data_IF_886243710472
#
_entry.id   IF_886243710472
#
_cell.length_a   1.000
_cell.length_b   1.000
_cell.length_c   1.000
_cell.angle_alpha   90.00
_cell.angle_beta   90.00
_cell.angle_gamma   90.00
#
_symmetry.space_group_name_H-M   'P 1'
#
loop_
_entity.id
_entity.type
_entity.pdbx_description
1 polymer ?
#
# COMPACT_ATOMS: atom_id res chain seq x y z
N UNK A 1 -37.47 60.80 11.87
CA UNK A 1 -36.56 60.40 11.09
C UNK A 1 -35.25 59.59 12.02
N UNK A 2 -35.02 58.18 12.35
CA UNK A 2 -34.35 57.61 12.98
C UNK A 2 -33.67 56.83 11.38
N UNK A 3 -32.53 56.97 11.58
CA UNK A 3 -31.20 56.33 10.74
C UNK A 3 -30.83 54.86 11.77
N UNK A 4 -31.86 53.75 10.84
CA UNK A 4 -30.88 52.25 11.19
C UNK A 4 -29.96 52.16 10.51
N UNK A 5 -28.63 51.98 11.35
CA UNK A 5 -27.27 51.62 11.22
C UNK A 5 -26.96 49.62 11.42
N UNK A 6 -27.63 49.28 10.20
CA UNK A 6 -27.01 47.62 10.01
C UNK A 6 -25.84 47.62 10.03
N UNK A 7 -25.06 47.18 10.94
CA UNK A 7 -23.98 46.48 11.38
C UNK A 7 -23.71 45.45 10.75
N UNK A 8 -22.92 45.11 9.59
CA UNK A 8 -22.36 43.68 8.81
C UNK A 8 -21.55 43.10 10.04
N UNK A 9 -21.82 42.05 10.76
CA UNK A 9 -20.52 41.32 11.34
C UNK A 9 -20.62 40.45 10.22
N UNK A 10 -19.87 40.50 9.41
CA UNK A 10 -19.52 38.80 8.31
C UNK A 10 -18.70 37.68 9.67
N UNK A 11 -19.62 37.47 9.76
CA UNK A 11 -19.66 35.77 10.07
C UNK A 11 -18.71 35.07 9.29
N UNK A 12 -16.94 34.85 9.81
CA UNK A 12 -16.24 34.19 9.09
C UNK A 12 -16.27 32.65 9.88
N UNK A 13 -17.35 31.92 8.92
CA UNK A 13 -17.40 30.90 9.13
C UNK A 13 -16.06 30.13 8.97
N UNK A 14 -15.42 29.95 9.69
CA UNK A 14 -14.39 29.07 10.17
C UNK A 14 -15.04 27.38 9.00
N UNK A 15 -15.09 27.06 8.26
CA UNK A 15 -15.56 25.81 7.85
C UNK A 15 -13.80 25.04 8.39
N UNK A 16 -14.56 24.07 9.87
CA UNK A 16 -13.61 22.92 10.47
C UNK A 16 -14.44 22.51 9.31
N UNK A 17 -13.09 21.86 8.76
CA UNK A 17 -13.57 20.53 7.74
C UNK A 17 -13.89 19.58 8.95
N UNK A 18 -15.28 19.01 8.78
CA UNK A 18 -15.46 17.66 9.28
C UNK A 18 -14.29 16.61 9.38
N UNK A 19 -14.04 16.17 10.23
CA UNK A 19 -13.13 15.03 10.20
C UNK A 19 -13.88 13.85 9.60
N UNK A 20 -13.54 13.21 8.25
CA UNK A 20 -14.50 11.94 7.86
C UNK A 20 -15.16 10.77 9.43
N UNK A 21 -16.11 11.22 9.30
CA UNK A 21 -16.48 9.87 10.13
C UNK A 21 -16.16 8.43 10.69
N UNK A 22 -15.08 8.42 9.65
CA UNK A 22 -14.09 7.41 9.95
C UNK A 22 -12.76 8.46 10.16
N UNK A 23 -12.25 8.47 11.18
CA UNK A 23 -11.03 9.09 11.27
C UNK A 23 -10.12 7.82 11.17
N UNK A 24 -9.36 7.51 10.47
CA UNK A 24 -8.46 6.44 10.30
C UNK A 24 -7.77 6.47 11.68
N UNK A 25 -7.61 5.35 12.32
CA UNK A 25 -6.73 5.30 13.56
C UNK A 25 -5.06 5.28 13.66
N UNK A 26 -4.41 6.50 13.56
CA UNK A 26 -2.84 6.40 13.01
C UNK A 26 -2.32 6.08 14.73
N UNK A 27 -1.70 4.39 14.83
CA UNK A 27 -1.54 4.04 16.54
C UNK A 27 -0.42 4.95 17.34
N UNK A 28 0.45 5.48 16.37
CA UNK A 28 1.62 6.79 17.01
C UNK A 28 0.72 8.12 17.54
N UNK A 29 -0.50 8.49 16.86
CA UNK A 29 -1.04 9.40 17.15
C UNK A 29 -1.79 9.17 18.41
N UNK A 30 -2.62 8.03 19.11
CA UNK A 30 -2.92 7.70 19.60
C UNK A 30 -2.53 7.13 21.16
N UNK A 31 -0.98 6.49 20.65
CA UNK A 31 0.03 6.51 22.04
C UNK A 31 -0.31 7.19 23.17
N UNK A 32 -0.42 6.26 24.02
CA UNK A 32 -0.06 6.44 25.47
C UNK A 32 1.62 6.76 25.99
N UNK A 33 1.70 8.00 25.88
CA UNK A 33 3.32 8.72 26.43
C UNK A 33 3.88 8.22 27.41
N UNK A 34 2.83 7.97 28.47
CA UNK A 34 2.65 8.01 29.89
C UNK A 34 3.62 6.16 30.15
N UNK A 35 3.54 5.00 29.27
CA UNK A 35 3.86 4.32 28.89
C UNK A 35 5.20 4.07 28.48
N UNK A 36 6.22 3.85 29.16
CA UNK A 36 7.76 3.81 28.60
C UNK A 36 7.99 3.15 29.22
N UNK A 37 8.62 2.41 27.14
CA UNK A 37 8.94 1.05 26.73
C UNK A 37 10.73 1.75 27.24
N UNK A 38 11.07 0.81 27.79
CA UNK A 38 12.86 0.72 28.06
C UNK A 38 13.76 -0.56 28.26
N UNK A 39 13.09 -1.38 28.14
CA UNK A 39 13.41 -2.93 28.06
C UNK A 39 13.88 -3.23 26.21
N UNK A 40 15.16 -3.52 26.31
CA UNK A 40 15.73 -4.11 25.04
C UNK A 40 15.86 -5.45 24.94
N UNK A 41 15.19 -6.08 25.84
CA UNK A 41 15.54 -7.73 25.31
C UNK A 41 14.98 -8.24 24.68
N UNK A 42 15.46 -9.06 23.80
CA UNK A 42 14.82 -9.92 22.50
C UNK A 42 14.83 -11.05 22.95
N UNK A 43 14.89 -11.68 24.26
CA UNK A 43 14.50 -13.16 24.67
C UNK A 43 13.13 -13.46 25.66
N UNK A 44 12.33 -14.05 24.81
CA UNK A 44 10.70 -14.16 24.83
C UNK A 44 10.36 -14.26 26.43
N UNK A 45 11.49 -14.67 27.70
CA UNK A 45 10.94 -14.95 28.91
C UNK A 45 11.32 -13.33 29.63
N UNK A 46 11.71 -12.53 28.82
CA UNK A 46 12.31 -10.98 29.74
C UNK A 46 11.90 -10.09 28.86
N UNK A 47 11.09 -10.07 27.63
CA UNK A 47 10.46 -9.65 26.81
C UNK A 47 9.47 -8.44 26.73
N UNK A 48 9.33 -6.86 27.02
CA UNK A 48 8.21 -6.13 26.85
C UNK A 48 8.18 -5.38 25.97
N UNK A 49 7.35 -4.93 25.29
CA UNK A 49 7.14 -3.50 24.38
C UNK A 49 5.83 -2.96 24.51
N UNK A 50 5.65 -1.45 24.45
CA UNK A 50 4.67 -0.45 24.11
C UNK A 50 3.89 -1.24 22.88
N UNK A 51 4.69 -1.43 21.80
CA UNK A 51 4.16 -2.05 20.50
C UNK A 51 3.19 -3.96 21.04
N UNK A 52 2.07 -4.35 19.91
CA UNK A 52 1.26 -5.10 20.14
C UNK A 52 2.48 -6.04 19.78
N UNK A 53 2.22 -7.44 20.54
CA UNK A 53 3.40 -8.43 20.06
C UNK A 53 2.40 -9.64 19.47
N UNK A 54 2.92 -10.04 18.58
CA UNK A 54 2.54 -11.44 17.39
C UNK A 54 3.52 -12.78 17.76
N UNK A 55 2.43 -13.67 18.37
CA UNK A 55 3.39 -15.08 18.80
C UNK A 55 2.87 -16.05 17.50
N UNK A 56 3.91 -16.89 16.89
CA UNK A 56 3.43 -17.96 16.17
C UNK A 56 4.12 -18.83 16.20
N UNK A 57 3.51 -19.81 16.50
CA UNK A 57 3.57 -21.01 16.33
C UNK A 57 3.62 -22.23 15.45
N UNK A 58 4.58 -23.19 15.01
CA UNK A 58 4.44 -23.56 14.01
C UNK A 58 4.70 -25.22 14.07
N UNK A 59 4.51 -25.63 15.51
CA UNK A 59 5.30 -26.91 15.58
C UNK A 59 6.45 -27.45 15.21
N UNK A 60 7.25 -26.63 14.63
CA UNK A 60 8.80 -27.06 14.02
C UNK A 60 8.51 -26.97 12.48
N UNK A 61 7.54 -26.73 12.17
CA UNK A 61 7.43 -26.45 10.38
C UNK A 61 7.99 -26.04 10.00
N UNK A 62 8.67 -26.15 8.84
CA UNK A 62 9.36 -24.35 7.76
C UNK A 62 7.66 -23.98 7.23
N UNK A 63 7.74 -22.72 6.98
CA UNK A 63 6.91 -21.63 6.86
C UNK A 63 7.06 -21.88 5.01
N UNK A 64 5.82 -22.24 4.32
CA UNK A 64 6.39 -22.51 2.91
C UNK A 64 6.60 -21.40 2.23
N UNK A 65 6.85 -21.35 0.77
CA UNK A 65 7.05 -19.98 -0.39
C UNK A 65 8.69 -19.12 -0.40
N UNK A 66 9.95 -19.87 0.21
CA UNK A 66 10.70 -19.29 0.21
C UNK A 66 11.30 -20.43 -0.92
N UNK A 67 11.81 -19.48 -2.28
CA UNK A 67 12.25 -20.47 -3.14
C UNK A 67 13.62 -21.12 -2.98
N UNK A 68 13.93 -22.09 -3.48
CA UNK A 68 15.11 -23.39 -3.42
C UNK A 68 15.87 -23.07 -4.03
N UNK A 69 16.88 -23.58 -3.81
CA UNK A 69 18.51 -23.15 -4.45
C UNK A 69 17.96 -23.03 -6.03
N UNK A 70 18.19 -22.07 -6.66
CA UNK A 70 18.23 -21.87 -8.32
C UNK A 70 16.26 -21.92 -8.94
N UNK A 71 15.71 -22.19 -7.99
CA UNK A 71 14.79 -21.77 -8.03
C UNK A 71 13.92 -20.22 -8.24
N UNK A 72 13.55 -19.72 -9.38
CA UNK A 72 12.60 -18.50 -9.84
C UNK A 72 11.48 -18.34 -8.45
N UNK A 73 11.70 -17.02 -8.27
CA UNK A 73 10.26 -16.86 -7.30
C UNK A 73 8.81 -16.84 -8.12
N UNK A 74 8.93 -16.87 -9.38
CA UNK A 74 7.66 -16.96 -9.93
C UNK A 74 7.27 -18.47 -10.15
N UNK A 75 7.92 -19.39 -9.75
CA UNK A 75 8.31 -21.17 -9.83
C UNK A 75 7.45 -21.70 -8.02
N UNK A 76 7.43 -20.54 -7.65
CA UNK A 76 7.45 -20.62 -6.11
C UNK A 76 5.77 -21.30 -5.69
N UNK A 77 5.32 -22.30 -5.45
CA UNK A 77 3.85 -22.39 -4.98
C UNK A 77 3.39 -21.34 -4.14
N UNK A 78 1.97 -21.31 -4.04
CA UNK A 78 1.59 -20.47 -2.72
C UNK A 78 0.94 -21.73 -1.76
N UNK A 79 1.78 -22.42 -1.57
CA UNK A 79 1.33 -23.45 -0.15
C UNK A 79 1.15 -22.90 1.31
N UNK A 80 0.62 -23.50 1.70
CA UNK A 80 0.31 -23.02 3.26
C UNK A 80 0.61 -24.11 4.34
N UNK A 81 0.77 -23.25 5.45
CA UNK A 81 1.09 -24.57 6.68
C UNK A 81 -0.04 -24.00 7.93
N UNK A 82 -0.39 -25.16 8.57
CA UNK A 82 -1.28 -25.10 9.70
C UNK A 82 -0.16 -24.14 11.14
N UNK A 83 -0.61 -23.19 12.02
CA UNK A 83 0.18 -22.73 12.96
C UNK A 83 -0.83 -21.82 13.96
N UNK A 84 -0.45 -21.71 14.98
CA UNK A 84 -1.20 -20.79 16.15
C UNK A 84 -0.61 -19.54 16.25
N UNK A 85 -1.96 -19.00 15.96
CA UNK A 85 -1.25 -17.27 16.55
C UNK A 85 -1.88 -16.95 17.67
N UNK A 86 -0.95 -15.84 18.24
CA UNK A 86 -1.75 -15.16 19.77
C UNK A 86 -0.47 -13.89 19.53
N UNK A 87 -2.03 -12.53 19.55
CA UNK A 87 -1.93 -10.95 19.54
C UNK A 87 -2.19 -10.83 21.44
N UNK A 88 -1.16 -9.98 21.67
CA UNK A 88 -0.85 -9.33 22.88
C UNK A 88 -1.25 -7.93 22.90
N UNK A 89 -2.13 -7.20 23.04
CA UNK A 89 -2.30 -5.74 22.93
C UNK A 89 -2.79 -5.28 24.33
N UNK A 90 -2.27 -4.76 24.79
CA UNK A 90 -2.89 -3.72 26.62
C UNK A 90 -2.51 -2.88 25.93
N UNK A 91 -4.05 -1.82 26.30
CA UNK A 91 -4.17 -0.45 26.24
C UNK A 91 -3.20 0.02 27.48
N UNK A 92 -2.54 1.10 27.79
CA UNK A 92 -1.37 1.71 28.15
C UNK A 92 -0.87 0.63 29.19
N UNK A 93 -0.51 -0.32 28.91
CA UNK A 93 0.79 -0.93 29.54
C UNK A 93 1.21 -1.44 28.72
N UNK A 94 2.57 -2.01 28.81
CA UNK A 94 3.42 -3.18 28.12
C UNK A 94 3.07 -4.34 27.71
N UNK A 95 2.99 -4.57 27.10
CA UNK A 95 2.57 -5.85 26.43
C UNK A 95 3.95 -7.17 26.50
N UNK A 96 3.61 -8.26 26.46
CA UNK A 96 4.30 -9.58 27.02
C UNK A 96 3.71 -10.52 26.34
N UNK A 97 4.64 -11.84 26.22
CA UNK A 97 4.21 -13.35 26.08
C UNK A 97 3.69 -13.76 26.79
N UNK A 98 3.41 -13.26 28.18
CA UNK A 98 2.59 -13.66 29.42
C UNK A 98 1.58 -13.35 29.45
N UNK A 99 1.05 -12.13 28.66
CA UNK A 99 -0.34 -11.67 28.77
C UNK A 99 -1.26 -12.22 28.11
N UNK A 100 -2.58 -12.58 28.63
CA UNK A 100 -3.69 -12.62 28.13
C UNK A 100 -3.68 -12.43 26.73
N UNK A 101 -4.33 -13.09 25.37
CA UNK A 101 -4.01 -12.67 24.00
C UNK A 101 -5.46 -12.16 23.89
N UNK A 102 -5.94 -10.88 22.88
CA UNK A 102 -7.22 -10.44 22.56
C UNK A 102 -7.49 -11.67 21.28
N UNK A 103 -6.27 -11.99 20.61
CA UNK A 103 -6.47 -13.01 19.54
C UNK A 103 -5.63 -14.41 20.08
N UNK A 104 -6.06 -15.52 19.98
CA UNK A 104 -5.79 -16.76 20.15
C UNK A 104 -6.31 -17.67 19.41
N UNK A 105 -5.63 -17.98 17.99
CA UNK A 105 -6.21 -18.67 16.63
C UNK A 105 -5.63 -19.11 16.29
N UNK A 106 -6.52 -20.54 15.16
CA UNK A 106 -5.58 -21.44 14.80
C UNK A 106 -5.57 -20.18 13.12
N UNK A 107 -4.43 -20.15 12.17
CA UNK A 107 -3.90 -19.88 11.31
C UNK A 107 -3.49 -20.70 10.09
N UNK A 108 -3.85 -20.61 8.96
CA UNK A 108 -2.42 -21.02 7.86
C UNK A 108 -1.93 -19.68 7.66
N UNK A 109 -0.85 -20.18 7.26
CA UNK A 109 0.43 -19.11 6.62
C UNK A 109 1.73 -19.63 5.69
N UNK A 110 1.73 -18.64 5.34
CA UNK A 110 2.76 -18.98 4.13
C UNK A 110 3.92 -17.86 4.13
N UNK A 111 4.84 -17.96 3.11
CA UNK A 111 5.68 -16.42 2.46
C UNK A 111 5.04 -15.80 1.75
N UNK A 112 4.86 -14.52 2.23
CA UNK A 112 4.36 -13.66 1.02
C UNK A 112 5.45 -12.98 -0.06
N UNK A 113 5.01 -12.07 -1.01
CA UNK A 113 5.66 -11.28 -1.99
C UNK A 113 6.89 -11.56 -3.18
N UNK A 114 7.37 -10.95 -4.20
CA UNK A 114 8.08 -11.94 -5.17
C UNK A 114 9.70 -11.52 -4.20
N UNK A 115 10.46 -10.37 -4.97
CA UNK A 115 11.62 -9.95 -4.51
C UNK A 115 11.62 -10.60 -3.01
N UNK A 116 11.26 -9.97 -2.33
CA UNK A 116 10.75 -9.78 -0.45
C UNK A 116 11.04 -11.39 -0.20
N UNK A 117 10.85 -12.40 -0.54
CA UNK A 117 11.33 -14.12 -0.55
C UNK A 117 12.05 -14.55 -0.63
N UNK A 118 12.76 -13.78 -1.20
CA UNK A 118 14.50 -13.32 -1.04
C UNK A 118 15.50 -13.15 0.34
N UNK A 119 14.51 -12.25 0.47
CA UNK A 119 15.30 -11.72 2.10
C UNK A 119 15.86 -12.37 3.33
N UNK A 120 16.19 -12.44 4.35
CA UNK A 120 16.44 -12.58 5.64
C UNK A 120 14.81 -12.45 6.29
N UNK A 121 14.51 -11.12 6.52
CA UNK A 121 13.17 -10.81 7.09
C UNK A 121 12.62 -11.09 6.00
N UNK A 122 11.27 -11.99 6.03
CA UNK A 122 10.54 -12.29 4.80
C UNK A 122 8.52 -11.81 5.38
N UNK A 123 8.04 -11.02 4.67
CA UNK A 123 6.93 -10.88 4.70
C UNK A 123 5.72 -11.93 4.91
N UNK A 124 4.79 -12.35 5.63
CA UNK A 124 3.76 -13.20 5.65
C UNK A 124 2.33 -12.89 5.02
N UNK A 125 1.46 -14.06 4.40
CA UNK A 125 -0.05 -13.95 4.82
C UNK A 125 -0.33 -14.86 5.36
N UNK A 126 -1.57 -14.71 6.17
CA UNK A 126 -1.35 -15.66 6.98
C UNK A 126 -3.04 -15.48 6.56
N UNK A 127 -4.17 -16.53 7.21
CA UNK A 127 -5.53 -16.42 7.24
C UNK A 127 -5.74 -17.11 8.50
N UNK A 128 -7.13 -16.45 9.10
CA UNK A 128 -7.51 -17.16 10.30
C UNK A 128 -8.30 -18.31 10.09
N UNK A 129 -8.59 -19.50 10.69
CA UNK A 129 -9.49 -20.34 10.34
C UNK A 129 -9.94 -21.08 11.76
N UNK A 130 -11.19 -21.56 11.47
CA UNK A 130 -11.80 -22.24 12.57
C UNK A 130 -11.50 -23.54 12.49
N UNK A 131 -11.63 -24.47 13.78
CA UNK A 131 -11.52 -25.96 13.36
C UNK A 131 -11.40 -26.95 12.27
N UNK A 132 -12.37 -26.41 11.43
CA UNK A 132 -12.91 -27.14 10.22
C UNK A 132 -12.17 -26.85 8.96
N UNK A 133 -11.29 -25.35 9.27
CA UNK A 133 -10.83 -25.10 8.57
C UNK A 133 -11.30 -24.06 7.47
N UNK A 134 -12.13 -23.61 7.85
CA UNK A 134 -12.95 -22.69 7.06
C UNK A 134 -12.93 -21.26 7.58
N UNK A 135 -12.90 -20.21 6.54
CA UNK A 135 -12.46 -18.55 7.32
C UNK A 135 -13.13 -18.00 8.01
N UNK A 136 -12.10 -18.00 9.27
CA UNK A 136 -12.89 -17.42 10.35
C UNK A 136 -12.04 -15.76 10.71
N UNK A 137 -13.59 -14.25 10.68
CA UNK A 137 -12.62 -13.08 10.88
C UNK A 137 -12.57 -12.65 12.36
N UNK A 138 -11.01 -11.93 12.38
CA UNK A 138 -11.17 -11.32 13.39
C UNK A 138 -10.48 -9.74 13.30
N UNK A 139 -10.95 -9.08 14.62
CA UNK A 139 -10.73 -7.88 14.54
C UNK A 139 -8.93 -8.22 15.20
N UNK A 140 -8.67 -7.18 14.27
CA UNK A 140 -7.02 -7.01 14.86
C UNK A 140 -6.21 -6.07 14.95
N UNK A 141 -5.67 -5.51 16.18
CA UNK A 141 -5.36 -3.98 16.91
C UNK A 141 -5.82 -3.11 16.46
N UNK A 142 -7.26 -3.29 16.37
CA UNK A 142 -8.33 -2.26 16.54
C UNK A 142 -8.88 -1.79 14.95
N UNK A 143 -8.18 -2.86 13.64
CA UNK A 143 -8.85 -3.02 12.07
C UNK A 143 -10.13 -3.71 12.65
N UNK A 144 -11.07 -3.34 11.35
CA UNK A 144 -11.90 -3.84 10.84
C UNK A 144 -11.35 -5.65 10.33
N UNK A 145 -12.71 -6.59 10.79
CA UNK A 145 -12.50 -8.38 11.37
C UNK A 145 -12.27 -8.33 9.71
N UNK A 146 -11.54 -9.08 9.39
CA UNK A 146 -11.37 -9.75 8.08
C UNK A 146 -10.04 -11.20 8.74
N UNK A 147 -10.58 -12.27 8.00
CA UNK A 147 -9.83 -13.17 8.09
C UNK A 147 -8.44 -13.79 7.21
N UNK A 148 -8.32 -12.71 6.49
CA UNK A 148 -6.69 -12.60 5.70
C UNK A 148 -5.80 -11.12 6.10
N UNK A 149 -4.82 -11.34 6.16
CA UNK A 149 -4.22 -10.50 6.88
C UNK A 149 -2.51 -10.75 6.54
N UNK A 150 -1.86 -9.52 6.21
CA UNK A 150 -0.15 -9.57 6.18
C UNK A 150 0.80 -8.98 7.04
N UNK A 151 1.90 -9.72 7.49
CA UNK A 151 2.42 -8.94 8.20
C UNK A 151 3.83 -8.93 7.07
N UNK A 152 3.66 -7.74 6.79
CA UNK A 152 4.77 -7.05 5.97
C UNK A 152 6.15 -7.48 7.25
N UNK A 153 7.25 -7.58 6.42
CA UNK A 153 8.40 -7.27 6.99
C UNK A 153 9.75 -6.53 6.57
N UNK A 154 9.67 -5.56 6.80
CA UNK A 154 10.33 -4.44 6.35
C UNK A 154 11.78 -4.87 6.67
N UNK A 155 12.82 -5.09 5.70
CA UNK A 155 14.08 -5.80 5.55
C UNK A 155 15.10 -4.76 4.89
N UNK A 156 14.51 -4.63 3.36
CA UNK A 156 14.94 -3.20 2.71
C UNK A 156 14.86 -1.61 3.52
N UNK A 157 13.83 -1.93 3.68
CA UNK A 157 13.33 -0.41 4.61
C UNK A 157 14.01 -0.45 5.92
N UNK A 158 15.30 -0.11 5.85
CA UNK A 158 16.14 0.33 7.39
C UNK A 158 15.42 1.59 7.95
N UNK A 159 14.33 2.12 7.49
CA UNK A 159 13.33 3.16 8.33
C UNK A 159 12.08 2.61 9.13
N UNK A 160 12.00 1.54 8.54
CA UNK A 160 11.00 0.81 9.55
C UNK A 160 9.53 1.10 9.20
N UNK A 161 9.67 2.74 8.46
CA UNK A 161 8.04 3.55 8.14
C UNK A 161 7.52 3.59 6.87
N UNK A 162 8.19 2.83 5.86
CA UNK A 162 7.40 3.10 4.55
C UNK A 162 6.18 2.95 4.44
N UNK A 163 5.94 1.50 4.40
CA UNK A 163 4.40 1.15 4.36
C UNK A 163 3.47 1.82 5.57
N UNK A 164 4.28 1.95 6.43
CA UNK A 164 3.16 2.48 7.84
C UNK A 164 2.56 3.94 7.50
N UNK A 165 3.76 4.68 7.54
CA UNK A 165 3.61 6.09 6.26
C UNK A 165 2.83 6.43 5.68
N UNK A 166 2.89 5.69 4.05
CA UNK A 166 2.11 5.71 3.16
C UNK A 166 0.53 5.60 2.76
N UNK A 167 0.82 4.13 3.45
CA UNK A 167 -0.97 3.42 3.92
C UNK A 167 -1.50 4.71 4.75
N UNK A 168 -1.15 5.02 5.60
CA UNK A 168 -2.02 5.78 6.44
C UNK A 168 -2.21 7.45 5.74
N UNK A 169 -1.13 7.69 5.24
CA UNK A 169 -1.31 9.32 4.21
C UNK A 169 -2.53 8.74 3.51
N UNK A 170 -1.81 7.83 2.58
CA UNK A 170 -2.82 7.29 1.59
C UNK A 170 -4.38 7.21 1.92
N UNK A 171 -4.77 6.62 3.31
CA UNK A 171 -6.12 6.56 3.46
C UNK A 171 -6.53 7.83 3.93
N UNK A 172 -6.07 9.08 3.90
CA UNK A 172 -6.55 10.37 4.71
C UNK A 172 -6.72 10.92 2.95
N UNK A 173 -6.17 10.69 1.95
CA UNK A 173 -6.17 11.30 0.70
C UNK A 173 -6.92 10.63 -0.16
N UNK A 174 -7.24 8.96 -0.55
CA UNK A 174 -7.95 8.59 -0.84
C UNK A 174 -9.09 8.13 -0.31
N UNK A 175 -10.23 7.71 -0.89
CA UNK A 175 -11.38 6.83 -0.37
C UNK A 175 -11.40 6.15 0.76
N UNK A 176 -10.22 4.65 -0.28
CA UNK A 176 -9.78 3.55 0.71
C UNK A 176 -8.30 3.68 0.59
N UNK A 177 -7.78 2.92 1.69
CA UNK A 177 -6.06 2.30 1.41
C UNK A 177 -6.31 1.56 2.14
N UNK A 178 -5.15 0.23 2.35
CA UNK A 178 -5.14 -0.79 3.89
C UNK A 178 -4.65 0.25 5.02
N UNK A 179 -5.28 -0.38 6.21
CA UNK A 179 -5.28 0.11 7.42
C UNK A 179 -3.77 -0.49 7.64
N UNK A 180 -3.26 -0.14 9.06
CA UNK A 180 -1.83 -0.61 9.39
C UNK A 180 -1.53 -0.36 10.96
N UNK A 181 -0.58 -1.16 11.37
CA UNK A 181 -0.51 -1.31 12.57
C UNK A 181 1.17 -1.82 13.04
N UNK A 182 1.92 -0.95 13.25
CA UNK A 182 3.38 -1.76 13.81
C UNK A 182 3.01 -2.63 14.89
N UNK A 183 3.67 -3.95 14.81
CA UNK A 183 4.02 -5.07 15.77
C UNK A 183 5.07 -5.54 16.12
N UNK A 184 5.29 -6.14 17.22
CA UNK A 184 6.95 -7.16 17.01
C UNK A 184 6.44 -8.50 17.21
N UNK A 185 6.91 -9.03 16.30
CA UNK A 185 6.38 -10.95 16.16
C UNK A 185 8.34 -11.46 16.28
N UNK A 186 7.09 -12.83 16.90
CA UNK A 186 7.55 -14.02 17.49
C UNK A 186 7.44 -15.29 16.74
N UNK A 187 8.58 -15.87 16.67
CA UNK A 187 8.37 -17.29 15.48
C UNK A 187 8.85 -18.05 16.41
N UNK A 188 8.42 -18.92 16.63
CA UNK A 188 8.35 -20.69 17.57
C UNK A 188 9.41 -20.00 18.84
N UNK A 189 8.88 -19.00 19.99
CA UNK A 189 9.38 -18.19 20.64
C UNK A 189 11.01 -17.78 20.29
N UNK A 190 11.18 -17.35 19.26
CA UNK A 190 12.46 -16.45 18.55
C UNK A 190 11.88 -15.04 18.17
N UNK A 191 12.53 -13.96 18.31
CA UNK A 191 12.48 -12.51 17.42
C UNK A 191 12.98 -12.60 16.37
N UNK A 192 11.92 -12.21 15.59
CA UNK A 192 11.97 -11.46 14.56
C UNK A 192 11.92 -10.04 13.95
N UNK A 193 11.45 -9.41 15.28
CA UNK A 193 12.09 -7.99 14.86
C UNK A 193 10.28 -6.91 14.73
N UNK A 194 10.46 -5.53 14.05
CA UNK A 194 9.12 -5.06 14.11
C UNK A 194 8.62 -5.36 12.99
N UNK A 195 7.75 -5.25 12.32
CA UNK A 195 6.66 -6.07 11.72
C UNK A 195 5.89 -4.59 11.85
N UNK A 196 5.37 -4.75 10.11
CA UNK A 196 3.54 -4.23 9.61
C UNK A 196 3.01 -4.96 9.69
N UNK A 197 1.28 -4.88 10.41
CA UNK A 197 0.16 -5.85 10.02
C UNK A 197 -0.55 -4.73 9.23
N UNK A 198 -0.48 -5.51 8.06
CA UNK A 198 -1.80 -4.69 7.30
C UNK A 198 -2.57 -5.59 6.59
N UNK A 199 -3.90 -4.52 6.36
CA UNK A 199 -4.85 -5.15 5.56
C UNK A 199 -4.67 -6.12 4.26
N UNK A 200 -5.06 -7.03 4.28
CA UNK A 200 -5.08 -7.48 2.85
C UNK A 200 -6.26 -6.46 2.09
N UNK A 201 -5.94 -6.30 0.23
CA UNK A 201 -6.87 -5.65 -0.27
C UNK A 201 -8.02 -6.84 -0.48
N UNK A 202 -9.26 -6.50 0.27
CA UNK A 202 -10.38 -7.72 -0.14
C UNK A 202 -12.04 -6.74 -0.11
N UNK A 203 -12.94 -7.41 -0.30
CA UNK A 203 -13.85 -6.87 -0.44
C UNK A 203 -14.46 -7.17 1.05
N UNK A 204 -15.39 -6.15 2.10
CA UNK A 204 -15.84 -6.51 3.12
C UNK A 204 -16.11 -5.14 3.65
N UNK A 205 -16.92 -5.13 4.91
CA UNK A 205 -16.74 -3.82 5.62
C UNK A 205 -15.71 -2.76 6.37
N UNK A 206 -15.45 -2.02 6.03
CA UNK A 206 -14.02 -0.98 6.59
C UNK A 206 -13.18 -1.94 5.48
N UNK A 207 -13.13 -2.48 4.25
CA UNK A 207 -12.44 -2.79 3.12
C UNK A 207 -13.26 -2.18 2.04
N UNK A 208 -12.43 -2.61 1.12
CA UNK A 208 -13.04 -2.14 -0.49
C UNK A 208 -14.68 -2.54 -0.26
N UNK A 209 -15.37 -1.67 -0.12
CA UNK A 209 -16.82 -1.65 0.20
C UNK A 209 -17.76 -1.47 -1.23
N UNK A 210 -17.73 -2.96 -2.00
CA UNK A 210 -18.56 -3.16 -3.45
C UNK A 210 -19.66 -3.85 -2.97
N UNK A 211 -20.37 -4.03 -3.91
CA UNK A 211 -21.55 -5.04 -4.02
C UNK A 211 -21.10 -6.60 -3.93
N UNK A 212 -21.56 -7.41 -3.09
CA UNK A 212 -20.70 -8.86 -2.84
C UNK A 212 -21.23 -9.39 -4.15
N UNK A 213 -20.66 -10.22 -4.38
CA UNK A 213 -20.94 -11.28 -5.63
C UNK A 213 -21.79 -12.46 -4.78
N UNK A 214 -23.18 -13.02 -5.24
CA UNK A 214 -24.14 -13.70 -4.79
C UNK A 214 -23.59 -14.95 -5.83
N UNK A 215 -22.73 -15.14 -6.08
CA UNK A 215 -22.60 -16.71 -6.67
C UNK A 215 -23.30 -17.47 -8.05
N UNK A 216 -24.44 -16.53 -8.26
CA UNK A 216 -24.96 -16.60 -9.57
C UNK A 216 -25.13 -15.68 -10.74
N UNK A 217 -24.84 -14.91 -10.40
CA UNK A 217 -25.28 -13.61 -11.71
C UNK A 217 -24.07 -14.13 -12.08
N UNK A 218 -24.15 -13.15 -13.70
CA UNK A 218 -23.47 -12.89 -14.94
C UNK A 218 -22.54 -11.97 -15.01
N UNK A 219 -22.37 -11.00 -14.02
CA UNK A 219 -22.24 -9.44 -13.67
C UNK A 219 -21.64 -9.71 -11.91
N UNK A 220 -20.58 -8.91 -11.83
CA UNK A 220 -19.66 -9.44 -10.44
C UNK A 220 -19.48 -7.58 -10.32
N UNK A 221 -19.23 -7.21 -9.00
CA UNK A 221 -18.05 -6.27 -8.80
C UNK A 221 -16.94 -6.99 -8.40
N UNK A 222 -15.68 -6.64 -9.15
CA UNK A 222 -14.64 -6.73 -8.83
C UNK A 222 -13.53 -6.36 -8.45
N UNK A 223 -12.28 -6.67 -8.02
CA UNK A 223 -10.81 -6.21 -7.80
C UNK A 223 -9.79 -7.23 -8.77
N UNK A 224 -9.11 -6.50 -9.44
CA UNK A 224 -8.06 -7.22 -10.47
C UNK A 224 -6.46 -6.23 -9.86
N UNK A 225 -5.67 -7.50 -10.10
CA UNK A 225 -3.97 -6.63 -9.68
C UNK A 225 -3.38 -7.26 -10.72
N UNK A 226 -2.59 -6.35 -11.06
CA UNK A 226 -1.73 -6.09 -12.04
C UNK A 226 -0.43 -6.68 -11.45
N UNK A 227 0.44 -7.50 -12.06
CA UNK A 227 1.38 -8.36 -11.46
C UNK A 227 2.54 -8.97 -12.84
N UNK A 228 3.45 -9.73 -11.86
CA UNK A 228 3.91 -10.63 -12.68
C UNK A 228 3.26 -12.04 -13.19
N UNK A 229 3.53 -12.49 -14.20
CA UNK A 229 3.05 -13.76 -14.33
C UNK A 229 3.62 -14.60 -13.43
N UNK A 230 2.78 -15.72 -12.71
CA UNK A 230 2.67 -16.58 -11.86
C UNK A 230 2.64 -18.02 -12.25
N UNK A 231 3.03 -19.26 -11.68
CA UNK A 231 2.99 -20.87 -11.92
C UNK A 231 1.96 -20.93 -10.88
N UNK A 232 1.11 -20.38 -10.04
CA UNK A 232 0.65 -20.65 -9.18
C UNK A 232 -1.10 -20.45 -10.53
N UNK A 233 -2.34 -21.33 -10.21
CA UNK A 233 -3.24 -21.52 -10.91
C UNK A 233 -4.41 -20.35 -10.41
N UNK A 234 -3.93 -19.24 -11.56
CA UNK A 234 -5.01 -18.08 -11.43
C UNK A 234 -5.67 -17.45 -12.56
N UNK A 235 -6.45 -16.94 -12.05
CA UNK A 235 -7.25 -16.17 -13.65
C UNK A 235 -6.69 -14.60 -14.01
N UNK A 236 -6.12 -15.04 -15.12
CA UNK A 236 -5.81 -13.60 -15.75
C UNK A 236 -6.93 -13.53 -16.57
N UNK A 237 -6.54 -12.18 -16.73
CA UNK A 237 -7.78 -11.33 -17.86
C UNK A 237 -7.18 -11.73 -19.06
N UNK A 238 -8.53 -11.70 -20.48
CA UNK A 238 -7.95 -11.20 -21.59
C UNK A 238 -7.83 -9.79 -21.91
N UNK A 239 -7.10 -8.95 -21.40
CA UNK A 239 -7.03 -7.61 -21.28
C UNK A 239 -6.56 -6.63 -22.66
N UNK A 240 -6.83 -5.44 -23.21
CA UNK A 240 -6.76 -4.89 -23.97
C UNK A 240 -5.47 -4.70 -24.38
N UNK A 241 -4.66 -3.84 -23.18
CA UNK A 241 -3.13 -3.95 -23.55
C UNK A 241 -1.95 -4.82 -23.19
N UNK A 242 -2.63 -5.54 -22.74
CA UNK A 242 -1.82 -6.73 -23.06
C UNK A 242 -1.70 -7.49 -24.47
N UNK A 243 -2.73 -7.88 -24.51
CA UNK A 243 -3.19 -7.87 -26.46
C UNK A 243 -2.37 -7.24 -27.22
N UNK A 244 -2.56 -5.71 -27.13
CA UNK A 244 -2.20 -4.89 -27.66
C UNK A 244 -0.24 -4.56 -27.12
N UNK A 245 0.02 -5.55 -26.65
CA UNK A 245 1.78 -5.45 -26.41
C UNK A 245 2.14 -3.92 -25.97
N UNK A 246 0.71 -2.85 -24.57
CA UNK A 246 1.33 -2.50 -24.32
C UNK A 246 2.23 -1.99 -22.90
N UNK A 247 1.31 -3.72 -22.50
CA UNK A 247 2.01 -3.65 -21.23
C UNK A 247 2.58 -5.42 -21.08
N UNK A 248 3.58 -6.00 -20.35
CA UNK A 248 4.42 -7.03 -19.94
C UNK A 248 3.97 -8.00 -18.83
N UNK A 249 3.08 -7.16 -18.11
CA UNK A 249 1.83 -7.80 -16.64
C UNK A 249 1.17 -8.28 -16.80
N UNK A 250 0.66 -9.02 -16.15
CA UNK A 250 -0.67 -9.57 -16.56
C UNK A 250 -1.51 -9.30 -15.16
N UNK A 251 -3.08 -9.08 -15.59
CA UNK A 251 -4.03 -8.52 -14.64
C UNK A 251 -4.72 -9.93 -14.31
N UNK A 252 -4.31 -10.16 -12.93
CA UNK A 252 -4.93 -11.40 -12.16
C UNK A 252 -6.32 -11.35 -11.61
N UNK A 253 -7.25 -11.47 -11.48
CA UNK A 253 -8.39 -11.31 -10.73
C UNK A 253 -8.15 -11.51 -9.28
N UNK A 254 -8.62 -10.87 -8.26
CA UNK A 254 -8.57 -10.80 -6.38
C UNK A 254 -10.23 -11.53 -6.23
N UNK A 255 -10.67 -10.93 -6.75
CA UNK A 255 -12.35 -10.64 -6.27
C UNK A 255 -13.19 -10.90 -7.66
N UNK A 256 -14.15 -11.68 -7.50
CA UNK A 256 -14.79 -13.01 -7.05
C UNK A 256 -13.58 -13.68 -6.67
N UNK A 257 -13.30 -14.69 -5.37
CA UNK A 257 -11.88 -15.45 -4.60
C UNK A 257 -12.33 -16.45 -6.17
N UNK A 258 -11.39 -17.40 -6.22
CA UNK A 258 -11.15 -18.40 -7.54
C UNK A 258 -12.32 -19.65 -7.08
N UNK A 259 -12.60 -19.60 -5.95
CA UNK A 259 -13.65 -21.07 -5.97
C UNK A 259 -14.86 -20.24 -6.78
N UNK A 260 -15.63 -19.20 -6.59
CA UNK A 260 -16.81 -18.54 -7.27
C UNK A 260 -16.57 -18.03 -8.57
N UNK A 261 -15.08 -17.84 -9.26
CA UNK A 261 -14.94 -17.58 -10.49
C UNK A 261 -15.63 -18.75 -11.52
N UNK A 262 -16.07 -18.21 -12.34
CA UNK A 262 -16.58 -18.90 -13.40
C UNK A 262 -16.00 -18.08 -14.45
N UNK A 263 -16.35 -19.31 -15.96
CA UNK A 263 -15.64 -18.39 -17.01
C UNK A 263 -16.20 -17.09 -17.75
N UNK A 264 -17.89 -17.71 -17.23
CA UNK A 264 -18.62 -15.98 -17.93
C UNK A 264 -18.28 -15.12 -17.15
N UNK A 265 -17.71 -15.13 -15.63
CA UNK A 265 -17.87 -14.04 -14.82
C UNK A 265 -15.98 -13.08 -15.38
N UNK A 266 -15.37 -14.31 -15.53
CA UNK A 266 -13.79 -13.86 -15.88
C UNK A 266 -14.30 -12.92 -17.69
N UNK A 267 -15.29 -13.87 -18.46
CA UNK A 267 -14.79 -12.44 -19.69
C UNK A 267 -15.62 -11.72 -19.53
N UNK A 268 -17.07 -11.41 -18.18
CA UNK A 268 -17.13 -10.46 -17.88
C UNK A 268 -16.23 -9.24 -17.78
N UNK A 269 -15.31 -9.48 -16.23
CA UNK A 269 -14.68 -8.67 -16.01
C UNK A 269 -13.73 -7.92 -17.15
N UNK A 270 -13.14 -9.41 -17.65
CA UNK A 270 -12.29 -8.56 -19.18
C UNK A 270 -12.57 -8.32 -20.05
N UNK A 271 -13.89 -8.37 -20.32
CA UNK A 271 -14.82 -7.25 -21.43
C UNK A 271 -15.35 -5.72 -20.66
N UNK A 272 -15.37 -5.59 -19.45
CA UNK A 272 -15.62 -4.66 -18.91
C UNK A 272 -14.07 -3.51 -18.59
N UNK A 273 -12.98 -4.21 -18.21
CA UNK A 273 -11.84 -3.64 -18.30
C UNK A 273 -11.01 -3.46 -19.18
N UNK A 274 -11.31 -4.36 -20.39
CA UNK A 274 -10.69 -3.70 -21.47
C UNK A 274 -11.90 -2.48 -22.49
N UNK A 275 -12.83 -2.27 -22.02
CA UNK A 275 -13.69 -0.74 -22.46
C UNK A 275 -13.03 0.19 -22.14
N UNK A 276 -12.56 -0.08 -20.75
CA UNK A 276 -12.07 1.09 -20.43
C UNK A 276 -10.85 1.81 -20.66
N UNK A 277 -9.88 0.27 -21.23
CA UNK A 277 -8.72 0.70 -21.71
C UNK A 277 -8.93 1.06 -23.19
N UNK A 278 -10.02 0.59 -23.64
CA UNK A 278 -9.90 0.94 -25.04
C UNK A 278 -10.65 2.43 -25.39
N UNK A 279 -11.43 2.57 -24.65
CA UNK A 279 -11.82 3.61 -24.57
C UNK A 279 -10.96 4.79 -24.37
N UNK A 280 -9.69 4.38 -23.31
CA UNK A 280 -8.61 5.35 -22.67
C UNK A 280 -7.38 5.47 -24.34
N UNK A 281 -7.62 4.11 -25.30
CA UNK A 281 -6.62 4.63 -26.26
C UNK A 281 -7.35 4.78 -27.54
N UNK A 282 -8.69 5.19 -27.60
CA UNK A 282 -9.55 5.53 -28.58
C UNK A 282 -9.14 6.74 -29.00
N UNK A 283 -9.27 7.34 -30.36
CA UNK A 283 -9.10 8.56 -31.34
C UNK A 283 -9.81 9.87 -30.17
N UNK A 284 -11.39 9.46 -29.76
CA UNK A 284 -11.85 10.38 -28.85
C UNK A 284 -11.87 10.22 -27.45
N UNK A 285 -10.88 9.58 -27.04
CA UNK A 285 -10.64 9.37 -25.45
C UNK A 285 -11.34 10.70 -24.18
N UNK A 286 -11.15 11.85 -25.15
CA UNK A 286 -11.79 12.92 -24.08
C UNK A 286 -13.04 13.12 -24.14
N UNK A 287 -13.79 12.20 -24.76
CA UNK A 287 -15.59 12.29 -25.20
C UNK A 287 -16.11 12.58 -24.19
N UNK A 288 -16.97 13.31 -24.22
CA UNK A 288 -17.59 13.12 -22.47
C UNK A 288 -19.09 11.85 -23.07
N UNK A 289 -19.43 11.40 -24.18
CA UNK A 289 -19.70 10.17 -24.56
C UNK A 289 -19.43 9.09 -23.90
N UNK A 290 -18.26 8.82 -24.78
CA UNK A 290 -17.85 7.65 -25.67
C UNK A 290 -16.30 7.55 -24.66
N UNK A 291 -15.95 8.96 -23.83
CA UNK A 291 -14.23 8.98 -23.55
C UNK A 291 -14.13 8.03 -21.90
N UNK A 292 -12.52 8.34 -21.72
CA UNK A 292 -12.68 7.25 -20.70
C UNK A 292 -13.00 7.77 -19.13
N UNK A 293 -13.41 8.80 -19.03
CA UNK A 293 -14.42 9.75 -17.92
C UNK A 293 -15.58 8.73 -17.09
N UNK A 294 -16.16 8.27 -18.22
CA UNK A 294 -17.39 7.24 -18.08
C UNK A 294 -16.92 6.17 -17.32
N UNK A 295 -15.60 5.61 -17.29
CA UNK A 295 -15.55 3.96 -17.03
C UNK A 295 -14.58 4.14 -15.31
N UNK A 296 -13.79 5.65 -15.14
CA UNK A 296 -12.89 5.65 -14.26
C UNK A 296 -13.22 6.67 -13.38
N UNK A 297 -13.08 6.78 -11.87
CA UNK A 297 -13.04 7.79 -10.81
C UNK A 297 -11.71 8.58 -11.27
N UNK A 298 -12.11 9.69 -11.87
CA UNK A 298 -10.88 10.74 -12.32
C UNK A 298 -10.39 11.23 -10.59
N UNK A 299 -11.19 11.91 -10.36
CA UNK A 299 -10.41 11.72 -9.01
C UNK A 299 -9.37 10.99 -7.88
N UNK A 300 -10.06 9.71 -7.98
CA UNK A 300 -9.39 8.85 -6.86
C UNK A 300 -8.40 8.21 -8.03
N UNK A 301 -7.94 8.46 -9.64
CA UNK A 301 -6.88 8.15 -10.51
C UNK A 301 -6.15 9.37 -10.08
N UNK A 302 -6.37 10.19 -10.08
CA UNK A 302 -5.36 11.18 -9.81
C UNK A 302 -4.75 11.23 -8.33
N UNK A 303 -5.78 10.87 -7.18
CA UNK A 303 -4.97 11.08 -6.06
C UNK A 303 -3.94 9.51 -5.69
N UNK A 304 -3.93 8.58 -6.73
CA UNK A 304 -3.25 7.44 -7.08
C UNK A 304 -1.54 7.98 -8.14
N UNK A 305 -2.30 8.64 -8.62
CA UNK A 305 -1.11 9.28 -9.70
C UNK A 305 0.24 10.28 -8.39
N UNK A 306 -0.80 11.47 -7.80
CA UNK A 306 0.10 12.08 -7.06
C UNK A 306 1.11 11.61 -6.01
N UNK A 307 0.60 10.18 -5.07
CA UNK A 307 1.13 9.67 -4.44
C UNK A 307 1.76 8.86 -4.73
N UNK A 308 2.18 8.56 -5.45
CA UNK A 308 2.80 7.24 -6.95
C UNK A 308 3.98 8.21 -7.23
N UNK A 309 3.42 9.30 -7.46
CA UNK A 309 4.65 10.61 -8.04
C UNK A 309 5.52 10.91 -7.20
N UNK A 310 4.87 11.22 -6.02
CA UNK A 310 5.72 11.63 -4.84
C UNK A 310 6.51 11.04 -4.47
N UNK A 311 6.34 9.79 -3.91
CA UNK A 311 6.90 8.39 -3.86
C UNK A 311 7.96 8.07 -4.45
N UNK A 312 7.57 8.17 -5.90
CA UNK A 312 7.83 7.42 -7.07
C UNK A 312 8.54 6.01 -6.09
N UNK A 313 7.19 5.43 -6.38
CA UNK A 313 6.52 3.78 -6.23
C UNK A 313 7.15 3.08 -7.17
N UNK A 314 8.51 2.11 -7.02
CA UNK A 314 9.27 1.40 -8.30
C UNK A 314 8.00 0.57 -8.80
N UNK A 315 7.31 0.23 -8.16
CA UNK A 315 6.40 -1.02 -8.78
C UNK A 315 5.12 -0.36 -9.72
N UNK A 316 4.49 0.61 -8.64
CA UNK A 316 3.26 1.65 -9.53
C UNK A 316 2.86 1.93 -10.62
N UNK A 317 1.57 1.47 -11.20
CA UNK A 317 1.51 1.20 -12.47
C UNK A 317 1.77 0.29 -13.50
N UNK A 318 2.63 -0.86 -13.04
CA UNK A 318 3.31 -1.79 -14.10
C UNK A 318 2.94 -3.04 -13.15
N UNK A 319 3.42 -2.68 -11.64
CA UNK A 319 3.05 -4.34 -11.21
C UNK A 319 2.66 -3.43 -9.40
N UNK A 320 2.24 -4.21 -8.75
CA UNK A 320 1.31 -4.55 -7.17
C UNK A 320 -0.28 -3.59 -7.80
N UNK A 321 -0.51 -3.23 -8.72
CA UNK A 321 -1.39 -2.14 -8.77
C UNK A 321 -2.68 -2.82 -8.81
N UNK A 322 -4.02 -2.17 -8.17
CA UNK A 322 -4.90 -2.66 -7.79
C UNK A 322 -5.89 -1.40 -8.31
N UNK A 323 -6.98 -2.66 -9.51
CA UNK A 323 -7.94 -1.67 -9.59
C UNK A 323 -9.05 -2.47 -8.77
N UNK A 324 -10.01 -1.92 -8.33
CA UNK A 324 -11.37 -2.47 -8.10
C UNK A 324 -12.55 -1.72 -8.54
N UNK A 325 -13.85 -1.88 -8.87
CA UNK A 325 -14.92 -1.45 -9.45
C UNK A 325 -16.47 -2.43 -8.75
N UNK A 326 -17.35 -1.52 -8.17
CA UNK A 326 -18.45 -1.60 -8.04
C UNK A 326 -19.68 -2.09 -9.22
N UNK A 327 -20.44 -2.91 -9.49
CA UNK A 327 -21.03 -3.14 -10.54
C UNK A 327 -22.10 -2.45 -11.28
N UNK A 328 -22.10 -1.46 -10.63
CA UNK A 328 -22.53 -0.24 -11.72
C UNK A 328 -21.37 1.19 -11.37
N UNK A 329 -20.46 0.87 -10.91
CA UNK A 329 -19.53 1.81 -9.80
C UNK A 329 -18.69 2.32 -11.56
N UNK A 330 -17.80 3.28 -11.29
CA UNK A 330 -16.70 3.22 -11.82
C UNK A 330 -15.08 2.76 -11.25
N UNK A 331 -14.13 2.41 -12.23
CA UNK A 331 -13.17 1.85 -12.14
C UNK A 331 -12.55 2.82 -11.24
N UNK A 332 -11.88 2.29 -9.75
CA UNK A 332 -11.27 2.76 -8.85
C UNK A 332 -9.54 2.14 -8.17
N UNK A 333 -8.31 3.05 -8.12
CA UNK A 333 -7.48 2.21 -7.77
C UNK A 333 -7.34 2.42 -6.58
N UNK A 334 -6.30 1.29 -5.94
CA UNK A 334 -6.27 1.49 -4.47
C UNK A 334 -4.22 0.97 -4.35
N UNK A 335 -3.66 2.04 -3.35
CA UNK A 335 -2.19 1.66 -3.24
C UNK A 335 -1.98 0.41 -2.90
N UNK A 336 -0.48 0.19 -2.81
CA UNK A 336 -0.32 -1.25 -2.25
C UNK A 336 1.08 -0.56 -2.25
N UNK A 337 2.21 -1.73 -1.94
CA UNK A 337 3.70 -2.35 -1.35
C UNK A 337 4.76 -0.51 -1.76
N UNK A 338 4.65 0.09 -0.86
CA UNK A 338 5.58 1.64 -0.66
C UNK A 338 7.04 1.33 -0.12
N UNK A 339 7.44 -0.43 0.07
CA UNK A 339 8.50 -0.72 0.14
C UNK A 339 9.93 -0.41 -0.68
N UNK A 340 9.65 -0.17 -1.66
CA UNK A 340 10.56 0.24 -2.74
C UNK A 340 10.36 1.64 -2.89
N UNK A 341 9.62 2.43 -2.42
CA UNK A 341 9.67 3.89 -2.72
C UNK A 341 10.71 4.68 -1.96
N UNK A 342 10.25 5.91 -2.69
CA UNK A 342 11.96 6.54 -2.33
C UNK A 342 13.40 6.39 -2.31
N UNK A 343 13.71 5.61 -3.28
CA UNK A 343 14.92 5.62 -4.15
C UNK A 343 15.37 4.05 -3.26
N UNK A 344 14.37 3.68 -2.44
CA UNK A 344 14.99 2.13 -2.12
C UNK A 344 14.19 0.93 -3.16
N UNK A 345 14.91 0.96 -4.34
CA UNK A 345 14.84 -0.14 -5.35
C UNK A 345 15.88 -0.28 -5.35
N UNK A 346 15.96 -1.86 -5.71
CA UNK A 346 17.31 -2.50 -5.87
C UNK A 346 18.10 -2.69 -6.74
N UNK A 347 17.04 -2.81 -8.21
CA UNK A 347 17.53 -2.74 -9.31
C UNK A 347 18.36 -1.56 -9.90
N UNK A 348 17.88 -0.10 -9.64
CA UNK A 348 18.27 0.93 -10.00
C UNK A 348 17.79 2.01 -8.88
N UNK A 349 18.59 2.80 -9.29
CA UNK A 349 18.89 4.51 -8.34
C UNK A 349 17.82 5.37 -9.04
N UNK A 350 17.10 5.63 -8.38
CA UNK A 350 15.83 6.69 -8.82
C UNK A 350 16.22 7.81 -9.11
N UNK A 351 16.21 8.72 -10.19
CA UNK A 351 16.26 9.61 -10.35
C UNK A 351 15.90 10.85 -9.48
N UNK A 352 16.42 12.20 -9.26
CA UNK A 352 15.30 13.07 -8.39
C UNK A 352 14.32 13.65 -9.61
N UNK A 353 15.31 13.84 -10.56
CA UNK A 353 14.22 14.67 -11.50
C UNK A 353 13.29 13.71 -12.32
N UNK A 354 12.43 14.62 -13.05
CA UNK A 354 11.97 13.93 -13.86
C UNK A 354 10.47 13.66 -13.23
N UNK A 355 9.17 13.39 -14.19
CA UNK A 355 8.03 13.06 -14.49
C UNK A 355 8.02 11.07 -13.94
N UNK A 356 7.60 10.36 -13.13
CA UNK A 356 7.73 9.12 -12.43
C UNK A 356 6.22 8.09 -13.43
N UNK A 357 5.11 8.61 -12.55
CA UNK A 357 3.73 8.14 -12.73
C UNK A 357 3.51 8.40 -14.39
N UNK A 358 3.95 9.96 -15.43
CA UNK A 358 3.58 9.95 -16.39
C UNK A 358 3.56 9.18 -17.73
N UNK A 359 4.84 8.10 -17.39
CA UNK A 359 5.01 6.87 -18.25
C UNK A 359 4.57 5.85 -18.00
N UNK A 360 3.65 5.47 -17.41
CA UNK A 360 3.49 4.41 -16.60
C UNK A 360 2.02 4.31 -17.99
N UNK A 361 1.44 2.52 -17.76
CA UNK A 361 0.53 2.42 -18.52
C UNK A 361 -0.33 3.11 -19.14
N UNK A 362 -0.78 3.20 -18.35
CA UNK A 362 -2.30 3.98 -18.73
C UNK A 362 -2.39 5.36 -18.09
N UNK A 363 -1.26 5.76 -17.61
CA UNK A 363 -1.13 7.38 -17.22
C UNK A 363 -0.30 8.15 -18.42
N UNK A 364 0.22 7.18 -19.28
CA UNK A 364 0.74 7.88 -20.24
C UNK A 364 -0.39 8.09 -21.42
N UNK A 365 -1.30 7.74 -21.61
CA UNK A 365 -2.07 8.35 -22.12
C UNK A 365 -3.30 9.51 -21.69
N UNK A 366 -3.42 9.31 -19.83
CA UNK A 366 -4.34 9.81 -19.16
C UNK A 366 -3.53 11.44 -19.32
N UNK A 367 -2.55 11.65 -19.03
CA UNK A 367 -1.79 13.06 -19.13
C UNK A 367 -1.80 13.70 -20.54
N UNK A 368 -2.37 12.96 -21.32
CA UNK A 368 -2.58 13.99 -22.45
C UNK A 368 -3.55 14.57 -22.58
N UNK A 369 -4.72 14.02 -21.94
CA UNK A 369 -6.02 15.11 -21.44
C UNK A 369 -5.31 15.71 -20.77
N UNK A 370 -5.51 17.59 -21.18
CA UNK A 370 -5.35 18.71 -20.49
C UNK A 370 -6.04 19.02 -19.02
N UNK A 371 -7.57 18.51 -19.32
CA UNK A 371 -8.49 18.21 -18.29
C UNK A 371 -7.51 17.41 -16.93
N UNK A 372 -7.47 16.28 -17.34
CA UNK A 372 -6.78 15.52 -16.46
C UNK A 372 -5.37 15.72 -15.60
N UNK A 373 -4.69 16.58 -16.98
CA UNK A 373 -3.33 17.18 -16.09
C UNK A 373 -3.23 18.28 -14.98
N UNK A 374 -4.59 19.11 -15.45
CA UNK A 374 -4.84 20.46 -14.31
C UNK A 374 -5.59 20.15 -13.52
N UNK A 375 -6.32 18.38 -13.32
CA UNK A 375 -6.81 17.99 -12.08
C UNK A 375 -5.72 17.92 -10.89
N UNK A 376 -4.36 16.81 -11.64
CA UNK A 376 -3.50 16.48 -11.12
C UNK A 376 -2.34 17.85 -10.21
N UNK A 377 -2.27 18.61 -11.23
CA UNK A 377 -1.17 20.09 -10.60
C UNK A 377 -2.24 20.87 -9.98
N UNK A 378 -3.67 20.86 -9.80
CA UNK A 378 -4.63 21.55 -9.21
C UNK A 378 -3.96 20.45 -7.79
N UNK A 379 -4.93 19.25 -7.98
CA UNK A 379 -4.76 18.42 -6.46
C UNK A 379 -3.45 18.31 -5.50
N UNK A 380 -2.53 18.22 -6.21
CA UNK A 380 -0.99 17.86 -5.79
C UNK A 380 -0.68 19.41 -5.43
N UNK A 381 -1.12 20.47 -5.71
CA UNK A 381 -0.56 21.85 -4.73
C UNK A 381 -1.57 22.15 -3.73
N UNK A 382 -2.84 21.47 -3.41
CA UNK A 382 -3.68 21.64 -2.69
C UNK A 382 -3.13 20.40 -1.48
N UNK A 383 -2.85 19.54 -1.79
CA UNK A 383 -2.12 18.58 -1.04
C UNK A 383 -1.02 18.91 -0.12
N UNK A 384 -0.17 19.70 -1.02
CA UNK A 384 0.84 20.26 -0.52
C UNK A 384 0.73 21.10 0.60
N UNK A 385 -0.42 22.04 0.35
CA UNK A 385 -0.43 23.60 1.73
C UNK A 385 -1.27 22.22 2.81
N UNK A 386 -1.45 20.65 3.06
CA UNK A 386 -1.06 20.51 4.42
C UNK A 386 -0.86 19.14 3.83
N UNK A 387 -1.87 18.06 4.11
CA UNK A 387 -0.86 16.56 4.15
C UNK A 387 0.25 16.39 3.51
N UNK A 388 0.50 16.59 2.66
CA UNK A 388 1.79 16.65 2.22
C UNK A 388 3.02 17.87 1.99
N UNK A 389 2.25 18.82 3.03
CA UNK A 389 3.38 19.35 3.23
C UNK A 389 5.02 19.54 3.70
N UNK A 390 6.15 20.14 3.78
CA UNK A 390 7.14 19.83 4.10
C UNK A 390 6.87 19.85 6.02
N UNK A 391 6.87 20.26 6.63
CA UNK A 391 6.28 20.47 7.96
C UNK A 391 5.45 19.05 8.22
N UNK A 392 4.29 18.76 7.96
CA UNK A 392 3.33 18.16 7.98
C UNK A 392 4.14 16.39 8.26
N UNK A 393 4.80 15.89 6.84
CA UNK A 393 5.84 15.38 6.66
C UNK A 393 6.89 15.14 7.36
N UNK A 394 7.56 16.03 7.76
CA UNK A 394 8.81 15.79 8.71
C UNK A 394 7.86 15.30 10.07
N UNK A 395 6.98 16.25 10.75
CA UNK A 395 6.48 15.98 12.02
C UNK A 395 5.93 14.40 12.69
N UNK A 396 5.42 14.29 10.94
CA UNK A 396 5.08 12.42 10.86
C UNK A 396 6.24 11.81 11.45
N UNK A 397 7.35 11.46 10.50
CA UNK A 397 8.53 11.14 10.63
C UNK A 397 8.63 10.93 12.26
N UNK A 398 9.32 12.18 12.87
CA UNK A 398 9.36 11.94 13.88
C UNK A 398 8.32 11.42 14.76
N UNK A 399 7.46 11.52 14.80
CA UNK A 399 6.39 11.18 16.03
C UNK A 399 6.19 9.73 15.38
N UNK A 400 6.66 9.07 13.86
CA UNK A 400 6.84 7.66 14.20
C UNK A 400 8.09 7.02 14.65
N UNK A 401 9.36 7.78 14.51
CA UNK A 401 10.32 7.44 14.97
C UNK A 401 10.56 7.62 16.94
N UNK A 402 9.40 8.55 17.40
CA UNK A 402 9.36 8.60 18.81
C UNK A 402 8.20 7.41 19.45
N UNK A 403 7.50 6.58 18.26
CA UNK A 403 6.28 5.94 18.77
C UNK A 403 7.40 4.39 18.52
N UNK A 404 8.32 4.38 17.62
CA UNK A 404 8.70 3.14 17.85
C UNK A 404 9.95 2.87 18.59
N UNK A 405 10.66 4.22 19.16
CA UNK A 405 11.25 3.87 20.22
C UNK A 405 12.25 2.70 20.32
N UNK A 406 12.43 2.22 21.22
CA UNK A 406 13.15 1.04 22.07
C UNK A 406 13.22 -0.31 20.78
N UNK A 407 11.15 -0.43 19.75
CA UNK A 407 11.79 -1.35 19.33
C UNK A 407 12.66 -1.28 17.87
N UNK A 408 13.03 -0.46 17.91
CA UNK A 408 13.85 0.14 16.59
C UNK A 408 15.23 -0.73 17.02
N UNK A 409 15.92 -0.32 18.11
CA UNK A 409 16.94 -1.04 19.07
C UNK A 409 16.76 -2.82 18.43
N UNK A 410 15.95 -2.78 19.55
CA UNK A 410 15.68 -4.78 19.37
C UNK A 410 15.44 -5.27 17.79
N UNK A 411 14.68 -4.60 17.09
CA UNK A 411 14.96 -4.68 15.79
C UNK A 411 16.39 -5.08 15.38
N UNK A 412 16.88 -4.19 15.09
CA UNK A 412 18.54 -3.94 15.17
C UNK A 412 19.59 -4.56 15.69
N UNK A 413 18.90 -5.34 16.82
CA UNK A 413 19.77 -6.41 17.55
C UNK A 413 19.91 -7.81 16.80
N UNK A 414 18.79 -8.14 16.01
CA UNK A 414 18.79 -8.88 15.09
C UNK A 414 19.27 -8.84 13.69
N UNK A 415 18.89 -7.76 13.33
CA UNK A 415 18.86 -7.34 11.68
C UNK A 415 20.20 -6.36 11.14
N UNK A 416 20.81 -5.66 12.68
CA UNK A 416 22.02 -4.80 12.40
C UNK A 416 22.81 -5.39 11.59
N UNK A 417 23.27 -6.44 11.23
CA UNK A 417 24.25 -6.96 10.05
C UNK A 417 24.04 -6.03 8.86
N UNK A 418 22.96 -6.29 8.81
CA UNK A 418 21.92 -5.45 7.41
C UNK A 418 22.60 -3.85 7.00
N UNK A 419 23.30 -3.64 8.34
CA UNK A 419 24.05 -2.11 7.87
C UNK A 419 25.54 -2.30 7.49
N UNK A 420 26.33 -3.22 7.77
CA UNK A 420 27.38 -3.76 7.31
C UNK A 420 27.69 -3.24 5.56
N UNK A 421 28.56 -2.95 4.81
CA UNK A 421 28.39 -2.56 4.23
C UNK A 421 28.81 -3.27 2.81
N UNK A 422 29.12 -4.88 3.88
CA UNK A 422 29.31 -6.11 2.66
C UNK A 422 27.92 -6.76 2.41
N UNK A 423 26.61 -6.45 3.34
CA UNK A 423 25.57 -6.77 3.25
C UNK A 423 24.29 -5.69 2.57
N UNK A 424 25.39 -4.58 1.80
CA UNK A 424 24.09 -3.84 0.59
C UNK A 424 23.69 -4.24 -0.21
N UNK A 425 22.26 -4.34 0.02
CA UNK A 425 21.53 -4.58 -1.14
C UNK A 425 21.21 -3.68 -2.23
N UNK A 426 21.30 -2.66 -1.82
CA UNK A 426 20.88 -1.38 -2.63
C UNK A 426 21.97 -1.10 -3.48
N UNK A 427 22.51 -1.07 -4.69
CA UNK A 427 23.15 -0.42 -5.58
C UNK A 427 23.36 1.18 -5.86
N UNK A 428 24.70 1.56 -6.16
CA UNK A 428 24.70 3.24 -6.56
C UNK A 428 25.41 3.96 -5.15
N UNK A 429 26.01 4.88 -5.42
CA UNK A 429 26.73 5.91 -4.47
C UNK A 429 25.84 6.58 -3.50
N UNK A 430 25.93 6.89 -2.09
CA UNK A 430 25.22 7.11 -1.47
C UNK A 430 24.05 7.02 -0.80
N UNK A 431 23.98 5.18 -1.16
CA UNK A 431 22.31 4.42 -1.01
C UNK A 431 23.50 3.61 0.06
N UNK A 432 24.20 4.06 0.64
CA UNK A 432 24.69 2.92 1.36
C UNK A 432 24.23 3.40 3.25
N UNK A 433 23.92 2.80 3.74
CA UNK A 433 23.08 3.45 4.91
C UNK A 433 23.78 1.89 6.06
N UNK A 434 24.50 2.99 6.93
CA UNK A 434 25.26 2.55 8.73
C UNK A 434 24.79 2.29 9.87
N UNK A 435 23.08 3.35 9.72
CA UNK A 435 22.10 3.34 11.01
C UNK A 435 21.04 3.37 10.62
N UNK A 436 19.85 3.00 11.57
CA UNK A 436 18.85 3.41 11.21
C UNK A 436 18.51 5.24 11.36
N UNK A 437 19.31 5.67 12.26
CA UNK A 437 19.31 7.14 11.89
C UNK A 437 19.78 7.98 10.66
N UNK A 438 20.41 7.21 10.14
CA UNK A 438 20.92 7.84 8.76
C UNK A 438 19.70 7.64 7.58
N UNK A 439 19.21 6.35 8.04
CA UNK A 439 18.01 5.39 7.09
C UNK A 439 16.85 6.33 7.05
N UNK A 440 16.43 6.91 7.85
CA UNK A 440 15.58 8.25 8.41
C UNK A 440 16.25 9.09 7.47
N UNK A 441 16.80 10.09 7.87
CA UNK A 441 17.62 11.14 7.32
C UNK A 441 17.93 10.93 6.23
N UNK A 442 18.31 9.98 5.22
CA UNK A 442 17.93 9.56 4.08
C UNK A 442 16.91 9.96 3.10
N UNK A 443 16.05 9.27 3.95
CA UNK A 443 14.63 9.37 3.33
C UNK A 443 13.88 10.31 3.47
N UNK A 444 14.28 11.62 4.83
CA UNK A 444 13.31 12.48 4.87
C UNK A 444 14.29 13.35 3.82
N UNK A 445 15.32 13.83 3.55
CA UNK A 445 16.21 13.98 2.77
C UNK A 445 15.76 13.77 0.88
N UNK A 446 15.64 12.41 0.28
CA UNK A 446 14.88 12.39 -0.08
C UNK A 446 13.46 12.95 -0.40
N UNK A 447 12.63 12.53 0.07
CA UNK A 447 11.11 13.02 -0.01
C UNK A 447 10.52 14.32 -0.21
N UNK A 448 11.70 14.89 0.76
CA UNK A 448 11.46 16.38 0.76
C UNK A 448 12.12 17.28 -0.73
N UNK A 449 13.16 17.06 -1.32
CA UNK A 449 13.52 17.24 -2.79
C UNK A 449 13.22 16.58 -3.50
N UNK A 450 12.17 15.81 -3.59
CA UNK A 450 11.25 15.26 -4.05
C UNK A 450 9.97 16.22 -4.93
N UNK A 451 9.82 16.35 -3.67
CA UNK A 451 8.48 17.39 -3.20
C UNK A 451 8.73 18.75 -3.64
N UNK A 452 10.54 19.15 -3.76
CA UNK A 452 10.67 20.64 -3.53
C UNK A 452 11.27 20.48 -5.51
N UNK A 453 11.37 19.17 -5.83
CA UNK A 453 11.57 19.43 -7.61
C UNK A 453 10.25 19.77 -8.06
N UNK A 454 9.16 18.54 -7.44
CA UNK A 454 7.74 18.95 -8.04
C UNK A 454 7.18 20.30 -8.08
N UNK A 455 7.17 20.94 -6.89
CA UNK A 455 6.48 22.95 -6.55
C UNK A 455 7.25 22.98 -7.66
N UNK A 456 7.95 23.21 -8.07
CA UNK A 456 9.15 24.01 -9.04
C UNK A 456 8.53 23.66 -10.58
N UNK A 457 8.21 22.32 -11.01
CA UNK A 457 8.08 21.26 -12.21
C UNK A 457 7.11 20.97 -12.26
N UNK A 458 5.47 20.85 -11.52
CA UNK A 458 4.72 20.41 -11.76
C UNK A 458 3.61 20.89 -12.73
N UNK A 459 3.99 21.98 -13.11
CA UNK A 459 3.38 22.31 -14.34
C UNK A 459 3.72 21.78 -15.71
N UNK A 460 5.17 21.30 -15.38
CA UNK A 460 5.51 21.17 -16.34
C UNK A 460 4.79 19.57 -16.97
N UNK A 461 4.16 19.26 -16.49
CA UNK A 461 3.00 18.17 -17.33
C UNK A 461 2.04 18.74 -18.15
N UNK A 462 1.80 19.84 -18.35
CA UNK A 462 1.24 20.25 -19.33
C UNK A 462 2.03 19.89 -21.09
N UNK A 463 2.87 20.11 -21.14
CA UNK A 463 3.71 19.61 -22.31
C UNK A 463 4.02 18.27 -22.41
N UNK A 464 3.28 17.29 -21.94
CA UNK A 464 3.16 15.96 -21.89
C UNK A 464 1.19 16.23 -22.71
N UNK A 465 0.39 16.91 -22.71
CA UNK A 465 -1.26 17.28 -22.91
C UNK A 465 -1.15 17.92 -24.01
N UNK A 466 -0.16 18.42 -24.68
CA UNK A 466 -0.49 19.00 -26.34
C UNK A 466 -0.78 17.94 -27.30
N UNK A 467 -1.19 18.40 -28.24
CA UNK A 467 -1.31 17.75 -29.55
C UNK A 467 -0.42 16.66 -29.71
N UNK A 468 -0.19 15.81 -30.17
CA UNK A 468 1.24 15.10 -30.57
C UNK A 468 1.27 15.64 -31.99
N UNK A 469 2.79 15.87 -32.33
CA UNK A 469 3.29 16.10 -33.33
C UNK A 469 2.67 15.01 -34.20
N UNK A 470 2.78 13.89 -34.13
CA UNK A 470 2.26 12.61 -34.91
C UNK A 470 0.80 13.28 -35.76
N UNK A 471 0.17 13.89 -35.15
CA UNK A 471 -1.72 14.38 -35.95
C UNK A 471 -1.21 14.93 -36.94
N UNK A 472 0.00 15.90 -37.33
CA UNK A 472 0.39 16.10 -38.80
C UNK A 472 1.23 15.35 -39.66
N UNK A 473 0.82 14.04 -39.25
CA UNK A 473 1.47 12.46 -40.08
C UNK A 473 0.20 11.81 -40.73
N UNK A 474 -1.04 12.33 -40.05
CA UNK A 474 -1.88 11.41 -39.85
C UNK A 474 -3.66 12.22 -40.75
N UNK A 475 -3.42 13.32 -41.04
CA UNK A 475 -3.78 14.34 -41.55
C UNK A 475 -3.80 14.71 -43.79
#
# INVERSE_FOLDING_TARGET
MGAVLLSLAGVLSIAKFAEPENARVQQHKSYNTEVKDTNLSVEASDFSSHLPVVSIETDGQTIPGRPEQGQRVSQVENTFISARMQIMENNGKLNTLKDDPQVDADIQIRVRGNSSRLFDKVGYLFKFTDTDGSDKPYEVMGMEQDSTWVLHGPFLDKTLMRNYMWYNLSGQIMEWAPDVRFCEVFLNGAYQGVYVMTEQISVGEGRIEVTEYDGRSNISSYIVCVDRESVNDVDYLDNFTEYARRMTSKVEVKYPGARKLTPEITDYISRDFSEFEKSLYSYDYTSKRYGYRNYIDTDNFVDYFIINEVTQNADAGIYSTYFYKDITGKLKMSVWDFNNCCDNYMEYQQPMAGFFMQNRTWFFMLTKDEDFTEKIITRYRQLRKGILSDDNVKAYMEEVQDYLGCAVERNFRVWGYTFESQNDLLTGEGRQIGSYEEAVEQYRKRLVSRMGWLDKHIDDLYSYSHESVNKKFND
#
